data_IF_292676158140
#
_entry.id   IF_292676158140
#
_cell.length_a   1.000
_cell.length_b   1.000
_cell.length_c   1.000
_cell.angle_alpha   90.00
_cell.angle_beta   90.00
_cell.angle_gamma   90.00
#
_symmetry.space_group_name_H-M   'P 1'
#
loop_
_entity.id
_entity.type
_entity.pdbx_description
1 polymer ?
#
# COMPACT_ATOMS: atom_id res chain seq x y z
N UNK A 1 22.62 14.08 20.60
CA UNK A 1 21.00 13.96 21.19
C UNK A 1 20.34 15.16 20.41
N UNK A 2 19.92 14.81 19.72
CA UNK A 2 18.69 16.02 19.09
C UNK A 2 17.47 15.33 18.40
N UNK A 3 16.62 15.50 19.62
CA UNK A 3 14.89 14.56 19.44
C UNK A 3 14.83 16.51 18.88
N UNK A 4 14.65 16.62 17.78
CA UNK A 4 13.64 17.42 16.75
C UNK A 4 12.00 17.36 16.63
N UNK A 5 11.21 17.22 17.48
CA UNK A 5 10.04 17.65 17.21
C UNK A 5 10.06 18.81 16.22
N UNK A 6 9.30 17.81 14.99
CA UNK A 6 8.88 18.82 14.52
C UNK A 6 7.72 19.23 14.18
N UNK A 7 7.42 20.52 14.11
CA UNK A 7 5.72 21.00 14.25
C UNK A 7 5.18 20.88 12.70
N UNK A 8 4.01 20.06 12.23
CA UNK A 8 3.97 19.77 11.06
C UNK A 8 2.63 20.92 11.00
N UNK A 9 2.92 22.28 10.92
CA UNK A 9 2.31 22.80 10.11
C UNK A 9 3.06 24.15 9.01
N UNK A 10 2.49 24.25 7.54
CA UNK A 10 3.22 25.35 6.56
C UNK A 10 4.36 25.22 6.34
N UNK A 11 4.69 23.85 5.26
CA UNK A 11 5.70 24.93 3.96
C UNK A 11 5.24 23.70 2.84
N UNK A 12 4.48 23.88 1.42
CA UNK A 12 4.48 22.93 0.77
C UNK A 12 5.54 22.67 -0.31
N UNK A 13 6.64 23.58 -0.26
CA UNK A 13 7.92 23.11 -0.86
C UNK A 13 8.87 22.95 -0.40
N UNK A 14 8.58 22.42 0.78
CA UNK A 14 9.72 21.71 1.61
C UNK A 14 9.26 20.07 1.65
N UNK A 15 8.28 19.94 0.91
CA UNK A 15 8.04 18.38 1.02
C UNK A 15 8.99 17.62 -0.54
N UNK A 16 9.68 18.07 -1.17
CA UNK A 16 10.73 16.74 -1.92
C UNK A 16 11.69 16.60 -1.31
N UNK A 17 12.02 16.38 -0.01
CA UNK A 17 13.04 15.80 1.02
C UNK A 17 11.93 14.30 1.40
N UNK A 18 11.23 14.65 2.10
CA UNK A 18 10.37 13.85 2.11
C UNK A 18 9.40 12.77 1.54
N UNK A 19 9.36 13.29 0.45
CA UNK A 19 8.77 12.68 -0.57
C UNK A 19 9.66 11.84 -1.33
N UNK A 20 10.88 12.36 -1.25
CA UNK A 20 12.12 11.56 -1.69
C UNK A 20 12.74 10.08 -0.36
N UNK A 21 12.63 10.49 0.93
CA UNK A 21 12.79 9.40 2.04
C UNK A 21 11.94 8.64 1.63
N UNK A 22 10.49 8.91 1.98
CA UNK A 22 9.24 7.72 1.92
C UNK A 22 9.31 7.17 0.40
N UNK A 23 9.37 8.05 -0.43
CA UNK A 23 9.81 6.93 -2.14
C UNK A 23 10.47 5.93 -1.81
N UNK A 24 12.01 5.99 -1.15
CA UNK A 24 12.88 5.43 -1.29
C UNK A 24 12.50 4.16 -0.15
N UNK A 25 11.91 4.46 0.77
CA UNK A 25 11.51 3.25 1.49
C UNK A 25 10.18 2.66 1.16
N UNK A 26 9.13 3.28 0.29
CA UNK A 26 8.59 2.04 -0.15
C UNK A 26 8.77 1.85 -1.87
N UNK A 27 9.61 1.94 -2.33
CA UNK A 27 10.38 1.54 -3.39
C UNK A 27 10.96 0.33 -2.92
N UNK A 28 11.44 0.33 -1.51
CA UNK A 28 12.39 -0.49 -1.09
C UNK A 28 11.54 -2.09 -0.65
N UNK A 29 9.78 -2.03 -0.75
CA UNK A 29 8.93 -2.64 0.11
C UNK A 29 8.60 -3.49 -1.06
N UNK A 30 8.42 -3.01 -2.25
CA UNK A 30 7.81 -3.51 -3.39
C UNK A 30 8.38 -4.22 -4.76
N UNK A 31 8.43 -5.26 -4.68
CA UNK A 31 8.86 -6.00 -6.10
C UNK A 31 8.77 -5.25 -7.80
N UNK A 32 7.40 -5.12 -7.48
CA UNK A 32 6.50 -4.15 -8.85
C UNK A 32 6.18 -2.87 -8.69
N UNK A 33 6.42 -2.58 -9.63
CA UNK A 33 5.52 -0.67 -10.00
C UNK A 33 4.38 -0.71 -8.46
N UNK A 34 4.22 0.20 -7.91
CA UNK A 34 3.11 0.58 -6.81
C UNK A 34 2.05 0.68 -7.58
N UNK A 35 2.16 1.35 -8.43
CA UNK A 35 0.49 1.67 -9.58
C UNK A 35 0.42 0.38 -9.77
N UNK A 36 0.59 -0.84 -9.69
CA UNK A 36 -0.47 -2.03 -9.91
C UNK A 36 -0.77 -2.51 -7.99
N UNK A 37 0.06 -2.45 -7.37
CA UNK A 37 -0.63 -2.49 -6.30
C UNK A 37 -2.02 -1.25 -5.35
N UNK A 38 -1.77 -0.07 -5.92
CA UNK A 38 -2.97 0.94 -5.60
C UNK A 38 -4.08 0.02 -6.71
N UNK A 39 -3.75 -0.20 -7.66
CA UNK A 39 -4.86 -0.43 -8.19
C UNK A 39 -5.47 -1.87 -7.31
N UNK A 40 -4.78 -2.74 -7.09
CA UNK A 40 -5.15 -3.80 -6.65
C UNK A 40 -5.81 -3.73 -4.83
N UNK A 41 -5.06 -2.66 -4.38
CA UNK A 41 -6.00 -1.86 -2.91
C UNK A 41 -7.53 -1.63 -3.43
N UNK A 42 -7.44 -0.51 -4.38
CA UNK A 42 -8.92 -0.08 -4.65
C UNK A 42 -9.79 -1.43 -5.23
N UNK A 43 -9.39 -2.49 -5.99
CA UNK A 43 -10.15 -3.64 -6.23
C UNK A 43 -10.58 -4.10 -5.13
N UNK A 44 -9.94 -4.53 -3.95
CA UNK A 44 -9.71 -5.33 -2.97
C UNK A 44 -11.52 -4.19 -2.05
N UNK A 45 -10.57 -2.91 -1.68
CA UNK A 45 -11.52 -1.97 -1.47
C UNK A 45 -13.08 -1.86 -2.39
N UNK A 46 -13.54 -2.33 -3.11
CA UNK A 46 -14.59 -2.28 -3.97
C UNK A 46 -15.37 -3.43 -3.71
N UNK A 47 -14.71 -4.39 -3.52
CA UNK A 47 -15.36 -5.87 -3.26
C UNK A 47 -15.68 -6.62 -3.95
N UNK A 48 -15.63 -5.72 -5.97
CA UNK A 48 -15.94 -6.90 -7.28
C UNK A 48 -15.57 -7.71 -7.45
N UNK A 49 -14.31 -8.18 -6.70
CA UNK A 49 -13.22 -9.38 -7.39
C UNK A 49 -13.09 -10.23 -5.91
N UNK A 50 -12.79 -11.65 -5.75
CA UNK A 50 -12.54 -12.05 -5.14
C UNK A 50 -10.97 -11.73 -5.27
N UNK A 51 -9.75 -11.42 -4.35
CA UNK A 51 -8.38 -11.54 -4.82
C UNK A 51 -7.47 -12.07 -5.85
N UNK A 52 -7.93 -13.83 -5.50
CA UNK A 52 -8.14 -14.82 -6.13
C UNK A 52 -7.50 -14.43 -7.82
N UNK A 53 -9.31 -13.95 -8.17
CA UNK A 53 -9.65 -13.66 -9.26
C UNK A 53 -9.31 -12.18 -9.85
N UNK A 54 -8.42 -11.55 -9.16
CA UNK A 54 -7.68 -10.36 -9.70
C UNK A 54 -6.91 -10.01 -11.03
N UNK A 55 -6.48 -10.98 -11.29
CA UNK A 55 -5.49 -11.55 -12.46
C UNK A 55 -5.64 -11.12 -13.28
N UNK A 56 -7.00 -11.08 -14.18
CA UNK A 56 -7.84 -10.29 -15.49
C UNK A 56 -8.14 -8.85 -15.33
N UNK A 57 -8.12 -8.22 -14.22
CA UNK A 57 -8.61 -7.13 -13.89
C UNK A 57 -7.29 -5.93 -14.11
N UNK A 58 -6.07 -6.35 -13.35
CA UNK A 58 -4.28 -6.26 -13.67
C UNK A 58 -4.21 -6.17 -15.48
N UNK A 59 -4.42 -7.37 -16.07
CA UNK A 59 -4.36 -7.07 -17.05
C UNK A 59 -5.03 -6.11 -18.42
N UNK A 60 -6.04 -6.26 -17.85
CA UNK A 60 -7.57 -5.26 -18.27
C UNK A 60 -6.99 -3.82 -18.27
N UNK A 61 -6.77 -3.61 -17.50
CA UNK A 61 -5.88 -2.14 -16.79
C UNK A 61 -4.62 -1.86 -17.16
N UNK A 62 -3.73 -2.93 -17.26
CA UNK A 62 -2.59 -2.31 -17.72
C UNK A 62 -1.90 -3.72 -18.73
N UNK A 63 -2.03 -3.16 -19.81
CA UNK A 63 -1.94 -4.26 -21.22
C UNK A 63 -0.57 -4.39 -21.20
N UNK A 64 0.51 -3.82 -20.83
CA UNK A 64 1.84 -3.77 -20.58
C UNK A 64 2.24 -5.39 -19.58
N UNK A 65 1.41 -5.67 -19.01
CA UNK A 65 1.35 -6.90 -17.62
C UNK A 65 1.15 -8.09 -18.84
N UNK A 66 1.94 -9.57 -18.94
CA UNK A 66 1.87 -10.46 -19.12
C UNK A 66 0.64 -11.13 -18.48
N UNK A 67 0.35 -12.44 -18.44
CA UNK A 67 -0.16 -13.28 -17.25
C UNK A 67 0.94 -14.10 -16.37
N UNK A 68 1.94 -14.40 -16.72
CA UNK A 68 2.59 -14.70 -15.84
C UNK A 68 3.48 -13.28 -15.21
N UNK A 69 3.47 -12.45 -15.30
CA UNK A 69 3.57 -11.17 -14.68
C UNK A 69 2.83 -10.50 -13.70
N UNK A 70 1.22 -10.68 -14.28
CA UNK A 70 0.21 -10.24 -13.38
C UNK A 70 -0.06 -11.06 -12.47
N UNK A 71 0.49 -12.40 -12.33
CA UNK A 71 0.29 -13.58 -11.27
C UNK A 71 0.67 -13.21 -10.20
N UNK A 72 2.53 -12.88 -10.86
CA UNK A 72 3.76 -12.74 -9.87
C UNK A 72 3.35 -11.38 -9.12
N UNK A 73 3.30 -10.36 -9.77
CA UNK A 73 2.24 -9.00 -9.16
C UNK A 73 1.57 -9.29 -8.15
N UNK A 74 0.30 -10.16 -8.40
CA UNK A 74 -0.58 -10.06 -7.57
C UNK A 74 -0.06 -10.97 -6.36
N UNK A 75 0.49 -11.82 -6.33
CA UNK A 75 1.67 -12.89 -5.74
C UNK A 75 2.14 -12.08 -4.75
N UNK A 76 3.05 -10.85 -5.42
CA UNK A 76 3.65 -10.06 -3.97
C UNK A 76 2.97 -9.54 -3.25
N UNK A 77 1.63 -8.67 -3.94
CA UNK A 77 0.94 -8.21 -3.52
C UNK A 77 0.35 -8.38 -2.60
N UNK A 78 -0.32 -9.55 -2.37
CA UNK A 78 -0.81 -10.40 -1.21
C UNK A 78 0.16 -11.01 -0.17
N UNK A 79 1.30 -11.06 -0.47
CA UNK A 79 2.20 -11.50 0.20
C UNK A 79 2.59 -9.90 1.35
N UNK A 80 2.68 -9.12 0.89
CA UNK A 80 3.14 -7.57 1.21
C UNK A 80 1.58 -7.15 1.89
N UNK A 81 1.03 -7.24 1.26
CA UNK A 81 -0.33 -6.47 2.16
C UNK A 81 -0.54 -6.08 3.23
N UNK A 82 -0.20 -6.94 4.38
CA UNK A 82 -0.23 -6.83 5.67
C UNK A 82 0.73 -5.74 6.34
N UNK A 83 2.06 -5.41 5.23
CA UNK A 83 2.68 -4.47 5.72
C UNK A 83 2.50 -3.15 5.60
N UNK A 84 1.64 -2.95 3.81
CA UNK A 84 1.17 -1.75 3.88
C UNK A 84 -0.16 -1.22 4.31
N UNK A 85 -1.12 -2.41 4.64
CA UNK A 85 -1.79 -2.02 5.64
C UNK A 85 -1.92 -2.43 7.11
N UNK A 86 -1.39 -1.94 7.55
CA UNK A 86 -1.31 -2.02 9.15
C UNK A 86 -3.04 -1.90 9.88
N UNK A 87 -2.99 -3.12 10.53
CA UNK A 87 -4.29 -3.20 11.02
C UNK A 87 -3.79 -2.07 12.42
N UNK A 88 -4.36 -1.04 12.66
CA UNK A 88 -4.74 -0.17 13.83
C UNK A 88 -5.61 -1.67 14.65
N UNK A 89 -4.81 -1.71 15.54
CA UNK A 89 -5.48 -2.59 16.67
C UNK A 89 -6.49 -1.67 17.34
N UNK A 90 -7.56 -2.18 17.37
CA UNK A 90 -9.11 -1.43 17.75
C UNK A 90 -8.62 -1.25 19.15
N UNK A 91 -7.90 -0.29 19.52
CA UNK A 91 -7.23 0.17 21.38
C UNK A 91 -9.23 0.84 21.64
N UNK A 92 -9.61 0.23 22.62
CA UNK A 92 -10.32 0.09 23.22
C UNK A 92 -11.79 -0.30 22.96
N UNK A 93 -11.88 -1.60 23.33
CA UNK A 93 -13.19 -2.39 23.80
C UNK A 93 -13.00 -2.48 25.28
N UNK A 94 -12.57 -1.60 26.31
CA UNK A 94 -12.84 -1.30 27.43
C UNK A 94 -14.61 -1.76 27.78
N UNK A 95 -14.95 -2.80 28.29
CA UNK A 95 -16.26 -2.54 28.60
C UNK A 95 -15.70 -4.17 29.99
N UNK A 96 -14.74 -3.99 31.31
CA UNK A 96 -14.90 -4.23 32.47
C UNK A 96 -15.99 -3.88 32.83
N UNK A 97 -17.85 -4.58 32.42
CA UNK A 97 -18.54 -4.53 33.37
C UNK A 97 -18.64 -5.43 35.09
N UNK A 98 -18.13 -4.57 35.93
CA UNK A 98 -18.43 -4.81 37.50
C UNK A 98 -19.93 -5.54 37.90
#
# INVERSE_FOLDING_TARGET
MKNQIIDLDEDPENADWLHQIRKRKEAKMTKYDEKYYRYLDGLRESGISNMFGARPFLRSKFRELTDPMATKVLGDWMKTFHLRHPKKQEENSGQESN
#
